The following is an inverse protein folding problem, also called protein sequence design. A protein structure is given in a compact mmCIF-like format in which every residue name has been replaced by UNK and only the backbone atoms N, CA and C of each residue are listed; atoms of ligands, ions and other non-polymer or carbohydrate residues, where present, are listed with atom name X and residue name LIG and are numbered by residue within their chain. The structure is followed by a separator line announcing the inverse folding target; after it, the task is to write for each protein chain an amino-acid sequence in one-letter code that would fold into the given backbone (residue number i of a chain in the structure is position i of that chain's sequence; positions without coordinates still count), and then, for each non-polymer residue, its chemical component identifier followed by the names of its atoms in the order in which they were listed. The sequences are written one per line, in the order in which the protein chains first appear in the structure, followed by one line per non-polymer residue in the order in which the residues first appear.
data_IF_471191059279
#
_entry.id   IF_471191059279
#
_cell.length_a   1.000
_cell.length_b   1.000
_cell.length_c   1.000
_cell.angle_alpha   90.00
_cell.angle_beta   90.00
_cell.angle_gamma   90.00
#
_symmetry.space_group_name_H-M   'P 1'
#
loop_
_entity.id
_entity.type
_entity.pdbx_description
1 polymer ?
#
# COMPACT_ATOMS: atom_id res chain seq x y z
N UNK A 1 -2.62 13.40 9.96
CA UNK A 1 -1.21 13.94 10.47
C UNK A 1 -1.05 12.15 10.34
N UNK A 2 0.41 12.37 10.28
CA UNK A 2 1.75 11.23 10.14
C UNK A 2 2.60 11.09 11.62
N UNK A 3 2.69 10.27 12.19
CA UNK A 3 4.26 10.09 13.27
C UNK A 3 5.00 8.86 12.78
N UNK A 4 6.49 8.91 13.44
CA UNK A 4 7.27 7.46 13.12
C UNK A 4 6.79 6.94 14.71
N UNK A 5 7.29 5.38 14.25
CA UNK A 5 7.46 4.54 15.93
C UNK A 5 7.74 5.34 16.81
N UNK A 6 8.44 6.27 17.16
CA UNK A 6 9.31 7.35 18.00
C UNK A 6 8.11 8.42 18.15
N UNK A 7 7.32 8.62 17.56
CA UNK A 7 6.01 9.51 17.62
C UNK A 7 6.45 10.82 17.71
N UNK A 8 7.53 10.88 16.77
CA UNK A 8 7.72 12.41 16.28
C UNK A 8 6.77 12.64 14.77
N UNK A 9 6.06 14.03 15.20
CA UNK A 9 5.31 14.28 13.56
C UNK A 9 6.57 13.77 12.35
N UNK A 10 5.79 13.57 11.31
CA UNK A 10 6.61 13.48 10.10
C UNK A 10 5.43 14.18 9.33
N UNK A 11 6.41 15.10 8.23
CA UNK A 11 5.92 16.31 7.56
C UNK A 11 5.04 15.76 5.96
N UNK A 12 3.94 16.09 5.85
CA UNK A 12 3.33 15.26 4.25
C UNK A 12 3.45 16.38 3.80
N UNK A 13 3.17 16.06 2.35
CA UNK A 13 3.73 17.28 0.94
C UNK A 13 1.94 18.06 1.16
N UNK A 14 2.03 19.10 1.39
CA UNK A 14 0.96 19.91 2.00
C UNK A 14 0.30 20.34 0.30
N UNK A 15 1.14 20.25 -0.55
CA UNK A 15 0.78 21.07 -2.22
C UNK A 15 0.00 19.96 -3.13
N UNK A 16 0.26 18.88 -2.92
CA UNK A 16 -0.95 17.87 -3.58
C UNK A 16 -1.92 17.77 -2.60
N UNK A 17 -2.19 17.83 -1.26
CA UNK A 17 -3.27 17.70 -0.19
C UNK A 17 -4.47 18.82 -1.14
N UNK A 18 -3.99 19.72 -1.71
CA UNK A 18 -4.87 21.26 -1.62
C UNK A 18 -5.41 20.96 -2.87
N UNK A 19 -4.61 20.39 -4.41
CA UNK A 19 -4.97 20.15 -5.55
C UNK A 19 -5.87 18.57 -5.51
N UNK A 20 -5.97 18.08 -4.55
CA UNK A 20 -6.87 16.37 -4.37
C UNK A 20 -7.66 16.94 -4.05
N UNK A 21 -7.88 18.00 -2.90
CA UNK A 21 -8.72 18.43 -2.10
C UNK A 21 -9.76 19.25 -3.29
N UNK A 22 -9.35 19.86 -4.02
CA UNK A 22 -10.23 21.14 -5.32
C UNK A 22 -11.13 19.64 -6.37
N UNK A 23 -10.11 19.09 -6.62
CA UNK A 23 -10.56 17.61 -7.45
C UNK A 23 -11.88 16.51 -7.16
N UNK A 24 -11.73 16.49 -5.63
CA UNK A 24 -12.54 15.47 -4.97
C UNK A 24 -13.86 16.49 -4.92
N UNK A 25 -13.64 17.69 -3.93
CA UNK A 25 -14.89 18.47 -3.46
C UNK A 25 -15.55 19.54 -4.52
N UNK A 26 -14.95 19.45 -5.82
CA UNK A 26 -15.79 20.65 -6.19
C UNK A 26 -16.87 19.54 -7.58
N UNK A 27 -18.03 20.09 -7.98
CA UNK A 27 -18.88 19.36 -9.35
C UNK A 27 -17.46 19.38 -10.35
N UNK A 28 -17.16 20.42 -10.87
CA UNK A 28 -16.07 20.46 -11.68
C UNK A 28 -14.90 19.77 -11.69
N UNK A 29 -14.10 19.42 -10.45
CA UNK A 29 -13.15 18.52 -10.32
C UNK A 29 -13.47 17.11 -10.11
N UNK A 30 -14.73 16.38 -10.11
CA UNK A 30 -15.18 15.19 -10.20
C UNK A 30 -15.83 14.95 -11.55
N UNK A 31 -16.13 16.06 -12.07
CA UNK A 31 -16.24 15.94 -13.66
C UNK A 31 -14.70 14.96 -14.61
N UNK A 32 -13.89 16.01 -13.99
CA UNK A 32 -12.72 16.07 -14.58
C UNK A 32 -12.05 14.59 -13.82
N UNK A 33 -12.14 14.36 -12.86
CA UNK A 33 -11.81 13.17 -12.14
C UNK A 33 -12.40 11.60 -12.94
N UNK A 34 -13.61 11.99 -13.73
CA UNK A 34 -14.37 10.55 -14.08
C UNK A 34 -13.22 10.28 -15.42
N UNK A 35 -12.72 11.31 -15.90
CA UNK A 35 -11.43 11.07 -17.02
C UNK A 35 -10.33 10.49 -16.39
N UNK A 36 -9.95 11.24 -15.09
CA UNK A 36 -8.43 11.10 -14.75
C UNK A 36 -8.26 9.31 -14.37
N UNK A 37 -9.12 8.90 -13.55
CA UNK A 37 -9.44 7.82 -13.05
C UNK A 37 -9.59 6.30 -14.43
N UNK A 38 -9.85 7.36 -15.06
CA UNK A 38 -10.04 6.44 -16.61
C UNK A 38 -8.92 5.46 -16.76
N UNK A 39 -8.89 3.92 -16.89
CA UNK A 39 -7.87 2.70 -17.38
C UNK A 39 -7.14 3.55 -18.78
N UNK A 40 -7.75 3.98 -19.15
CA UNK A 40 -7.07 4.67 -20.84
C UNK A 40 -5.82 5.67 -20.71
N UNK A 41 -6.83 7.13 -19.64
CA UNK A 41 -5.53 8.16 -19.36
C UNK A 41 -4.43 7.48 -18.71
N UNK A 42 -4.53 6.59 -17.19
CA UNK A 42 -3.50 5.96 -17.00
C UNK A 42 -2.91 5.55 -17.62
N UNK A 43 -3.28 4.86 -18.74
CA UNK A 43 -2.34 3.32 -19.77
C UNK A 43 -1.51 4.63 -20.18
N UNK A 44 -1.98 6.27 -20.79
CA UNK A 44 -1.08 7.13 -21.25
C UNK A 44 -0.30 7.65 -20.12
N UNK A 45 -0.65 8.07 -20.00
CA UNK A 45 0.22 8.37 -18.37
C UNK A 45 0.93 7.78 -18.31
N UNK A 46 1.09 6.20 -17.60
CA UNK A 46 2.33 5.22 -17.84
C UNK A 46 2.95 5.18 -18.67
N UNK A 47 2.47 5.16 -20.26
CA UNK A 47 3.62 5.07 -21.27
C UNK A 47 4.44 6.60 -21.46
N UNK A 48 3.71 7.56 -21.06
CA UNK A 48 5.00 8.88 -20.80
C UNK A 48 5.63 8.70 -19.89
N UNK A 49 5.41 8.25 -18.38
CA UNK A 49 6.68 7.90 -17.45
C UNK A 49 7.51 7.00 -17.90
N UNK A 50 7.07 6.02 -19.12
CA UNK A 50 8.05 5.31 -19.16
C UNK A 50 9.06 5.48 -19.79
N UNK A 51 8.64 7.03 -20.72
CA UNK A 51 9.49 7.51 -21.82
C UNK A 51 10.80 8.02 -21.26
N UNK A 52 11.81 8.17 -22.54
CA UNK A 52 12.91 9.16 -22.18
C UNK A 52 12.33 10.88 -21.99
N UNK A 53 11.61 11.45 -22.01
CA UNK A 53 11.19 12.56 -21.87
C UNK A 53 11.16 12.89 -20.56
N UNK A 54 10.58 11.96 -20.02
CA UNK A 54 10.45 12.22 -18.54
C UNK A 54 11.11 12.40 -17.20
N UNK A 55 12.51 11.90 -17.99
CA UNK A 55 14.08 11.69 -17.01
C UNK A 55 13.96 13.26 -16.45
N UNK A 56 13.36 14.43 -17.01
CA UNK A 56 13.88 16.20 -16.58
C UNK A 56 13.13 15.97 -15.17
N UNK A 57 12.00 15.56 -15.13
CA UNK A 57 11.20 15.60 -13.81
C UNK A 57 12.29 15.10 -12.31
N UNK A 58 13.08 14.25 -12.77
CA UNK A 58 13.73 13.45 -11.79
C UNK A 58 14.02 14.52 -10.44
N UNK A 59 15.58 15.00 -11.10
CA UNK A 59 16.09 16.13 -10.32
C UNK A 59 15.18 16.72 -9.39
N UNK A 60 14.20 17.46 -10.16
CA UNK A 60 12.93 18.40 -9.29
C UNK A 60 12.27 17.37 -8.01
N UNK A 61 12.33 16.30 -8.71
CA UNK A 61 10.83 15.42 -7.66
C UNK A 61 12.38 14.83 -6.39
N UNK A 62 13.43 14.62 -6.40
CA UNK A 62 14.73 14.06 -5.92
C UNK A 62 14.06 15.21 -4.63
N UNK A 63 14.67 16.61 -5.41
CA UNK A 63 14.49 17.62 -4.44
C UNK A 63 13.22 17.82 -3.59
N UNK A 64 12.56 18.20 -4.19
CA UNK A 64 11.15 18.45 -3.63
C UNK A 64 10.80 17.35 -2.59
N UNK A 65 10.72 16.49 -2.83
CA UNK A 65 10.60 15.06 -1.97
C UNK A 65 11.70 14.74 -0.72
N UNK A 66 12.73 15.67 -0.79
CA UNK A 66 14.01 15.49 0.49
C UNK A 66 14.64 13.90 0.37
N UNK A 67 14.35 13.19 -1.17
CA UNK A 67 14.65 11.70 -1.04
C UNK A 67 16.38 11.62 -0.86
N UNK A 68 16.58 10.92 0.08
CA UNK A 68 17.40 10.24 0.44
C UNK A 68 18.14 9.34 -0.51
N UNK A 69 18.99 9.82 -1.71
CA UNK A 69 19.14 8.82 -2.81
C UNK A 69 20.62 7.80 -2.53
N UNK A 70 21.12 8.20 -1.33
CA UNK A 70 22.16 7.47 -0.64
C UNK A 70 21.97 5.90 -0.54
N UNK A 71 20.68 5.75 0.37
CA UNK A 71 20.30 4.17 0.17
C UNK A 71 20.06 3.72 -0.91
N UNK A 72 19.79 4.00 -2.25
CA UNK A 72 19.19 3.00 -3.64
C UNK A 72 20.81 3.00 -4.15
N UNK A 73 20.30 1.61 -5.06
CA UNK A 73 21.65 1.63 -6.10
C UNK A 73 21.70 3.27 -7.01
N UNK A 74 22.96 2.95 -7.32
CA UNK A 74 23.40 4.08 -8.34
C UNK A 74 23.42 3.34 -9.54
N UNK A 75 22.91 4.10 -10.44
CA UNK A 75 21.78 4.02 -12.16
C UNK A 75 21.50 5.12 -12.77
N UNK A 76 21.66 5.15 -13.75
CA UNK A 76 21.36 6.28 -14.67
C UNK A 76 19.89 5.55 -15.37
N UNK A 77 19.13 5.95 -14.62
CA UNK A 77 17.72 6.06 -14.89
C UNK A 77 17.41 6.70 -16.48
N UNK A 78 16.16 5.59 -17.09
CA UNK A 78 15.64 5.65 -18.66
C UNK A 78 14.83 6.58 -18.63
N UNK A 79 14.20 6.96 -17.68
CA UNK A 79 12.62 7.30 -17.59
C UNK A 79 12.22 7.22 -15.83
N UNK A 80 11.13 8.28 -15.99
CA UNK A 80 10.58 8.50 -14.20
C UNK A 80 10.20 7.42 -13.74
N UNK A 81 9.43 6.52 -14.53
CA UNK A 81 8.81 5.13 -14.02
C UNK A 81 10.40 3.94 -13.47
N UNK A 82 11.25 4.02 -14.73
CA UNK A 82 12.71 3.71 -13.77
C UNK A 82 13.50 4.03 -12.73
N UNK A 83 12.89 5.42 -12.39
CA UNK A 83 13.09 5.99 -11.10
C UNK A 83 11.95 5.69 -10.02
N UNK A 84 11.45 5.94 -10.27
CA UNK A 84 10.28 5.41 -9.58
C UNK A 84 10.08 4.18 -8.90
N UNK A 85 10.48 3.09 -9.65
CA UNK A 85 10.70 1.49 -9.36
C UNK A 85 12.54 1.29 -8.92
N UNK A 86 12.95 2.43 -8.49
CA UNK A 86 14.21 2.08 -7.84
C UNK A 86 14.51 1.02 -6.70
N UNK A 87 15.99 0.32 -6.60
CA UNK A 87 16.04 -0.52 -5.62
C UNK A 87 16.99 0.27 -4.54
N UNK A 88 16.49 -0.04 -3.27
CA UNK A 88 17.33 -0.28 -2.11
C UNK A 88 18.52 -1.38 -2.46
N UNK A 89 19.87 -0.45 -1.92
CA UNK A 89 21.06 -1.43 -1.77
C UNK A 89 21.19 -1.87 -0.79
N UNK A 90 21.69 -2.77 -0.73
CA UNK A 90 21.26 -4.13 0.16
C UNK A 90 21.97 -3.72 1.61
N UNK A 91 21.28 -4.18 2.67
CA UNK A 91 21.80 -3.52 4.20
C UNK A 91 20.79 -2.25 4.35
N UNK A 92 20.59 -1.44 3.67
CA UNK A 92 19.35 -0.59 3.63
C UNK A 92 18.14 -0.65 4.71
N UNK A 93 17.63 -2.05 4.79
CA UNK A 93 16.78 -2.57 5.50
C UNK A 93 16.96 -3.68 6.30
N UNK A 94 16.45 -3.80 7.51
CA UNK A 94 16.72 -5.04 8.18
C UNK A 94 15.41 -5.36 8.46
N UNK A 95 15.82 -6.97 8.19
CA UNK A 95 14.60 -8.16 8.19
C UNK A 95 14.67 -8.98 9.82
N UNK A 96 13.60 -9.15 10.47
CA UNK A 96 14.06 -9.89 11.37
C UNK A 96 12.96 -11.01 11.07
N UNK A 97 14.13 -12.25 11.21
CA UNK A 97 13.83 -13.83 10.51
C UNK A 97 12.95 -14.42 11.62
N UNK A 98 12.67 -13.87 12.68
CA UNK A 98 12.14 -14.52 13.76
C UNK A 98 10.92 -15.02 13.36
N UNK A 99 10.53 -16.27 13.96
CA UNK A 99 9.45 -16.57 13.41
C UNK A 99 7.86 -16.19 14.38
N UNK A 100 8.53 -15.13 15.16
CA UNK A 100 7.36 -14.93 16.05
C UNK A 100 6.73 -12.86 15.99
N UNK A 101 7.63 -12.92 14.78
CA UNK A 101 7.70 -11.03 14.80
C UNK A 101 6.97 -10.94 12.85
N UNK A 102 6.12 -10.06 13.20
CA UNK A 102 5.08 -9.70 11.96
C UNK A 102 6.24 -8.44 11.22
N UNK A 103 6.30 -8.35 10.03
CA UNK A 103 7.28 -7.35 9.41
C UNK A 103 6.18 -6.42 8.42
N UNK A 104 6.21 -5.34 8.64
CA UNK A 104 6.14 -4.23 7.42
C UNK A 104 6.41 -4.63 5.55
N UNK A 105 5.60 -5.04 5.11
CA UNK A 105 5.29 -5.32 3.46
C UNK A 105 6.28 -4.06 3.30
N UNK A 106 6.36 -2.85 3.07
CA UNK A 106 6.35 -1.42 2.25
C UNK A 106 7.15 -0.56 2.96
N UNK A 107 7.69 0.21 2.40
CA UNK A 107 7.83 1.68 3.02
C UNK A 107 6.60 1.98 3.09
N UNK A 108 6.18 2.95 4.08
CA UNK A 108 4.70 2.91 4.10
C UNK A 108 4.05 4.28 5.12
N UNK A 109 2.65 4.31 5.20
CA UNK A 109 1.75 5.25 6.13
C UNK A 109 0.77 3.65 6.76
N UNK A 110 1.00 3.15 8.04
CA UNK A 110 0.75 2.36 8.36
C UNK A 110 -0.72 2.97 8.96
N UNK A 111 -1.84 1.86 8.80
CA UNK A 111 -3.21 1.76 9.61
C UNK A 111 -3.68 1.02 9.88
N UNK A 112 -3.66 0.78 10.86
CA UNK A 112 -4.92 -0.54 12.02
C UNK A 112 -6.17 -0.36 11.50
N UNK A 113 -6.73 -1.33 11.26
CA UNK A 113 -8.86 -1.50 11.51
C UNK A 113 -8.69 -2.66 12.14
N UNK A 114 -9.35 -2.70 12.91
CA UNK A 114 -10.39 -4.36 13.49
C UNK A 114 -11.27 -4.51 12.24
N UNK A 115 -11.93 -6.12 11.99
CA UNK A 115 -12.67 -6.45 11.64
C UNK A 115 -13.66 -7.13 12.12
N UNK A 116 -14.85 -6.23 12.13
CA UNK A 116 -15.83 -6.20 13.34
C UNK A 116 -16.74 -7.48 12.61
N UNK A 117 -18.01 -8.34 13.67
CA UNK A 117 -18.55 -9.03 13.29
C UNK A 117 -19.37 -9.13 11.91
N UNK A 118 -19.34 -9.55 11.05
CA UNK A 118 -20.14 -9.56 9.64
C UNK A 118 -19.24 -9.01 8.69
N UNK A 119 -18.62 -9.53 8.81
CA UNK A 119 -16.74 -9.29 8.55
C UNK A 119 -16.64 -7.71 8.04
N UNK A 120 -17.27 -6.53 8.34
CA UNK A 120 -17.57 -5.14 7.93
C UNK A 120 -16.18 -4.21 8.67
N UNK A 121 -15.22 -3.65 7.72
CA UNK A 121 -13.84 -2.75 7.81
C UNK A 121 -14.63 -1.50 7.83
N UNK A 122 -13.99 -0.75 8.89
CA UNK A 122 -14.49 0.84 8.78
C UNK A 122 -13.17 2.10 8.20
N UNK A 123 -13.06 2.33 7.33
CA UNK A 123 -11.67 3.17 7.25
C UNK A 123 -12.92 4.77 7.13
N UNK A 124 -12.44 5.27 7.85
CA UNK A 124 -12.66 6.92 7.97
C UNK A 124 -14.08 6.76 7.14
N UNK A 125 -14.90 6.73 8.16
CA UNK A 125 -16.21 6.72 8.27
C UNK A 125 -16.87 5.74 6.98
N UNK A 126 -16.03 5.08 5.95
CA UNK A 126 -16.26 4.62 5.09
C UNK A 126 -16.33 2.91 5.24
N UNK A 127 -18.05 2.19 5.81
CA UNK A 127 -18.27 0.80 5.82
C UNK A 127 -17.66 0.12 4.34
N UNK A 128 -16.66 -0.84 4.54
CA UNK A 128 -16.18 -1.41 3.37
C UNK A 128 -16.94 -3.15 4.11
N UNK A 129 -17.42 -3.91 3.04
CA UNK A 129 -17.50 -5.35 3.69
C UNK A 129 -16.82 -5.90 2.73
N UNK A 130 -15.68 -7.20 3.94
CA UNK A 130 -15.11 -7.66 3.30
C UNK A 130 -15.26 -8.32 2.02
N UNK A 131 -15.91 -8.86 1.78
CA UNK A 131 -16.47 -9.69 0.60
C UNK A 131 -16.81 -8.84 -0.49
N UNK A 132 -17.09 -7.24 -0.37
CA UNK A 132 -17.12 -6.31 -1.97
C UNK A 132 -15.90 -6.24 -2.31
N UNK A 133 -14.34 -6.44 -1.47
CA UNK A 133 -12.90 -6.07 -1.40
C UNK A 133 -12.60 -7.31 -2.06
N UNK A 134 -12.52 -8.49 -1.52
CA UNK A 134 -12.63 -9.86 -2.15
C UNK A 134 -12.93 -9.96 -3.36
N UNK A 135 -14.25 -9.81 -3.49
CA UNK A 135 -15.47 -10.60 -4.75
C UNK A 135 -15.65 -11.67 -3.92
N UNK A 136 -15.08 -12.43 -2.61
CA UNK A 136 -15.61 -13.83 -2.67
C UNK A 136 -16.21 -13.66 -0.93
N UNK A 137 -16.91 -14.37 -0.85
CA UNK A 137 -18.05 -14.36 0.47
C UNK A 137 -17.42 -15.36 1.37
N UNK A 138 -17.19 -16.61 1.08
CA UNK A 138 -16.79 -17.44 1.49
C UNK A 138 -15.74 -17.40 2.37
N UNK A 139 -14.32 -16.93 1.42
CA UNK A 139 -13.16 -16.29 1.89
C UNK A 139 -13.50 -15.05 3.12
N UNK A 140 -14.32 -14.30 2.51
CA UNK A 140 -14.63 -13.19 3.86
C UNK A 140 -14.51 -13.95 4.72
N UNK A 141 -15.23 -14.73 4.83
CA UNK A 141 -16.10 -15.18 6.74
C UNK A 141 -15.06 -15.69 7.62
N UNK A 142 -13.78 -15.89 6.65
CA UNK A 142 -12.70 -16.63 7.43
C UNK A 142 -12.28 -15.80 7.86
N UNK A 143 -12.12 -14.09 8.06
CA UNK A 143 -11.53 -13.20 8.73
C UNK A 143 -12.49 -12.66 9.35
N UNK A 144 -13.54 -13.01 9.72
CA UNK A 144 -14.11 -12.48 10.94
C UNK A 144 -13.60 -11.98 12.07
N UNK A 145 -13.96 -10.66 13.18
CA UNK A 145 -13.75 -10.18 13.99
C UNK A 145 -11.97 -10.40 14.08
N UNK A 146 -11.13 -10.50 12.59
CA UNK A 146 -9.59 -10.43 12.71
C UNK A 146 -9.23 -8.88 12.76
N UNK A 147 -7.90 -8.78 11.66
CA UNK A 147 -7.81 -7.75 11.15
C UNK A 147 -7.38 -7.35 10.24
N UNK A 148 -7.27 -5.98 9.63
CA UNK A 148 -7.04 -5.31 8.77
C UNK A 148 -6.22 -3.89 8.56
N UNK A 149 -5.05 -4.29 7.91
CA UNK A 149 -3.44 -3.21 8.34
C UNK A 149 -3.23 -2.80 6.65
N UNK A 150 -3.57 -1.16 6.54
CA UNK A 150 -3.33 -0.68 5.82
C UNK A 150 -2.39 -0.21 5.05
N UNK A 151 -0.94 0.11 4.22
CA UNK A 151 -0.16 0.65 4.11
C UNK A 151 -0.05 1.49 2.91
N UNK A 152 0.19 2.53 3.34
CA UNK A 152 -0.51 3.13 2.25
C UNK A 152 0.67 3.98 1.63
N UNK A 153 1.12 3.94 0.45
CA UNK A 153 2.70 4.40 -0.11
C UNK A 153 2.73 5.72 -0.56
N UNK A 154 2.88 6.55 -0.42
CA UNK A 154 2.94 7.91 -1.12
C UNK A 154 4.26 8.23 -2.15
N UNK A 155 4.06 9.04 -3.25
CA UNK A 155 4.54 8.91 -3.80
C UNK A 155 6.35 9.08 -4.05
N UNK A 156 6.51 9.63 -2.83
CA UNK A 156 8.15 9.51 -2.02
C UNK A 156 8.38 8.35 -1.38
N UNK A 157 7.67 7.72 -1.35
CA UNK A 157 7.85 6.33 -0.82
C UNK A 157 8.80 5.33 -1.37
N UNK A 158 9.06 4.58 -1.03
CA UNK A 158 10.00 2.99 -1.90
C UNK A 158 8.83 2.41 -2.23
N UNK A 159 8.47 2.14 -3.72
CA UNK A 159 7.29 1.29 -4.30
C UNK A 159 7.57 -0.34 -4.67
N UNK A 160 8.34 -0.88 -3.92
CA UNK A 160 8.61 -2.37 -3.34
C UNK A 160 8.60 -2.74 -2.77
N UNK A 161 7.59 -3.89 -2.51
CA UNK A 161 7.07 -4.73 -1.55
C UNK A 161 7.32 -6.41 -1.89
N UNK A 162 7.27 -6.94 -0.43
CA UNK A 162 8.03 -7.90 0.10
C UNK A 162 6.43 -8.89 0.57
N UNK A 163 6.95 -9.91 1.04
CA UNK A 163 6.24 -11.86 2.10
C UNK A 163 6.60 -10.67 2.81
N UNK A 164 5.84 -10.56 3.85
CA UNK A 164 5.69 -10.53 4.60
C UNK A 164 6.09 -11.48 6.03
N UNK A 165 5.79 -13.36 6.09
CA UNK A 165 6.21 -14.12 6.35
C UNK A 165 6.35 -15.59 5.17
N UNK A 166 6.77 -16.39 5.83
CA UNK A 166 7.36 -17.27 5.01
C UNK A 166 5.89 -18.68 4.62
N UNK A 167 5.36 -19.05 4.17
CA UNK A 167 4.22 -19.95 3.45
C UNK A 167 4.22 -20.16 2.28
N UNK A 168 2.92 -20.92 1.66
CA UNK A 168 2.61 -21.53 1.03
C UNK A 168 1.86 -20.78 0.15
N UNK A 169 1.93 -19.76 -1.13
CA UNK A 169 0.72 -19.40 -1.99
C UNK A 169 -0.25 -20.29 -2.25
N UNK A 170 -1.70 -20.13 -2.21
CA UNK A 170 -2.74 -21.04 -1.75
C UNK A 170 -3.81 -20.36 -3.56
N UNK A 171 -3.38 -19.35 -3.51
CA UNK A 171 -4.48 -18.46 -4.70
C UNK A 171 -4.13 -17.23 -5.20
N UNK A 172 -4.01 -16.49 -5.62
CA UNK A 172 -4.08 -15.54 -6.22
C UNK A 172 -5.16 -14.87 -7.48
N UNK A 173 -5.69 -13.45 -6.92
CA UNK A 173 -7.03 -13.11 -8.18
C UNK A 173 -6.59 -11.76 -8.31
N UNK A 174 -7.06 -11.63 -9.26
CA UNK A 174 -6.51 -9.85 -9.64
C UNK A 174 -8.14 -9.27 -9.74
N UNK A 175 -8.54 -8.43 -9.81
CA UNK A 175 -9.73 -7.89 -9.81
C UNK A 175 -9.86 -6.45 -10.51
N UNK A 176 -10.53 -6.25 -11.56
CA UNK A 176 -10.18 -5.59 -12.30
C UNK A 176 -10.87 -4.02 -11.59
N UNK A 177 -10.47 -2.84 -12.15
CA UNK A 177 -11.46 -1.44 -11.14
C UNK A 177 -10.64 -0.10 -12.26
N UNK A 178 -11.27 0.63 -11.33
CA UNK A 178 -10.69 2.32 -11.92
C UNK A 178 -9.60 2.74 -10.72
N UNK A 179 -9.13 4.25 -10.89
CA UNK A 179 -7.79 4.15 -10.11
C UNK A 179 -7.77 5.65 -9.38
N UNK A 180 -9.14 5.46 -8.78
CA UNK A 180 -8.90 6.45 -7.62
C UNK A 180 -7.49 6.65 -6.85
N UNK A 181 -7.27 7.97 -6.63
CA UNK A 181 -6.53 8.48 -5.67
C UNK A 181 -6.32 7.64 -4.24
N UNK A 182 -5.39 6.93 -3.32
CA UNK A 182 -5.20 6.35 -2.43
C UNK A 182 -5.03 7.17 -1.14
N UNK A 183 -4.79 8.71 -1.57
CA UNK A 183 -4.90 10.07 -0.54
C UNK A 183 -6.48 9.95 0.37
N UNK A 184 -5.77 10.07 1.39
CA UNK A 184 -7.08 10.11 2.68
C UNK A 184 -8.21 10.34 2.13
N UNK A 185 -8.01 11.91 1.53
CA UNK A 185 -9.20 12.63 0.80
C UNK A 185 -10.10 12.32 -0.05
N UNK A 186 -9.88 11.10 -0.15
CA UNK A 186 -10.31 10.72 -1.96
C UNK A 186 -11.45 10.15 -1.04
N UNK A 187 -11.39 9.08 -0.04
CA UNK A 187 -11.98 7.89 0.52
C UNK A 187 -13.52 8.45 1.48
N UNK A 188 -13.03 10.12 1.46
CA UNK A 188 -14.39 10.82 1.96
C UNK A 188 -15.72 10.88 1.17
N UNK A 189 -14.97 10.88 -0.69
CA UNK A 189 -16.09 11.17 -1.24
C UNK A 189 -16.14 9.50 -2.02
N UNK A 190 -15.49 8.36 -2.42
CA UNK A 190 -15.54 7.36 -2.64
C UNK A 190 -15.00 6.03 -1.85
N UNK A 191 -15.73 4.58 -1.76
CA UNK A 191 -15.08 3.52 -1.44
C UNK A 191 -13.81 3.36 -2.09
N UNK A 192 -12.88 4.13 -2.13
CA UNK A 192 -11.68 3.63 -2.81
C UNK A 192 -11.61 2.05 -3.02
N UNK A 193 -10.89 1.73 -2.13
CA UNK A 193 -10.31 0.37 -1.75
C UNK A 193 -11.01 -0.64 -2.32
N UNK A 194 -12.50 -0.89 -3.08
CA UNK A 194 -13.59 -1.76 -3.48
C UNK A 194 -13.56 -0.86 -4.73
N UNK A 195 -13.55 -0.24 -4.92
CA UNK A 195 -13.10 0.44 -6.70
C UNK A 195 -12.05 0.39 -6.82
N UNK A 196 -11.19 0.61 -6.45
CA UNK A 196 -10.10 0.43 -7.85
C UNK A 196 -9.36 -0.83 -7.93
N UNK A 197 -8.89 -1.10 -9.08
CA UNK A 197 -7.71 -1.77 -9.39
C UNK A 197 -6.91 -2.89 -8.39
N UNK A 198 -7.02 -4.02 -8.03
CA UNK A 198 -6.18 -4.51 -7.35
C UNK A 198 -6.02 -6.25 -7.55
N UNK A 199 -4.83 -6.79 -6.82
CA UNK A 199 -4.94 -8.22 -6.65
C UNK A 199 -4.55 -8.37 -5.12
N UNK A 200 -4.76 -9.84 -5.32
CA UNK A 200 -4.77 -9.95 -3.79
C UNK A 200 -3.67 -11.91 -3.74
N UNK A 201 -3.24 -11.94 -2.73
CA UNK A 201 -2.74 -13.48 -2.99
C UNK A 201 -3.00 -13.93 -1.64
N UNK A 202 -3.91 -15.32 -1.51
CA UNK A 202 -3.67 -16.02 -0.24
C UNK A 202 -2.59 -16.54 0.39
N UNK A 203 -1.91 -16.46 1.23
CA UNK A 203 -0.64 -17.09 1.60
C UNK A 203 -1.29 -18.14 3.31
N UNK A 204 -0.97 -19.16 3.23
CA UNK A 204 -1.01 -19.98 4.19
C UNK A 204 0.80 -20.07 4.79
N UNK A 205 0.06 -18.72 5.78
CA UNK A 205 1.88 -18.37 6.23
C UNK A 205 2.12 -19.62 7.35
N UNK A 206 3.30 -19.58 7.88
CA UNK A 206 4.23 -20.57 8.68
C UNK A 206 3.78 -20.27 10.13
N UNK A 207 3.14 -19.18 10.25
CA UNK A 207 3.80 -18.46 11.65
C UNK A 207 2.33 -17.57 12.56
N UNK A 208 1.18 -17.34 11.28
CA UNK A 208 0.49 -16.44 11.48
C UNK A 208 -1.17 -16.61 10.89
N UNK A 209 -1.12 -18.21 10.84
CA UNK A 209 -1.93 -18.95 9.84
C UNK A 209 -2.45 -18.34 8.61
N UNK A 210 -3.31 -18.65 7.82
CA UNK A 210 -4.01 -18.10 6.79
C UNK A 210 -4.30 -16.21 6.36
N UNK A 211 -3.20 -15.80 6.09
CA UNK A 211 -3.50 -14.19 5.69
C UNK A 211 -3.44 -13.55 4.42
N UNK A 212 -4.39 -12.96 3.91
CA UNK A 212 -4.00 -12.51 2.50
C UNK A 212 -3.42 -10.57 2.18
N UNK A 213 -2.65 -10.92 1.54
CA UNK A 213 -1.42 -9.87 1.10
C UNK A 213 -2.11 -9.24 -0.27
N UNK A 214 -2.49 -8.01 -0.28
CA UNK A 214 -3.32 -7.69 -0.83
C UNK A 214 -2.50 -5.78 -1.83
N UNK A 215 -2.37 -5.81 -3.01
CA UNK A 215 -1.73 -5.15 -3.77
C UNK A 215 -2.81 -3.63 -4.54
N UNK A 216 -3.42 -2.72 -3.98
CA UNK A 216 -4.64 -1.96 -4.90
C UNK A 216 -3.14 -1.09 -5.30
N UNK A 217 -3.94 -0.43 -6.48
CA UNK A 217 -3.56 0.72 -7.43
C UNK A 217 -4.12 1.59 -7.31
N UNK A 218 -3.59 3.18 -7.56
CA UNK A 218 -4.36 4.35 -7.45
C UNK A 218 -4.03 5.17 -9.16
N UNK A 219 -4.33 6.03 -8.39
CA UNK A 219 -4.28 7.21 -9.39
C UNK A 219 -3.04 7.62 -10.17
N UNK A 220 -2.71 7.45 -11.16
CA UNK A 220 -1.67 7.49 -12.27
C UNK A 220 -0.62 6.00 -11.67
N UNK A 221 -0.98 5.25 -10.99
CA UNK A 221 0.03 3.67 -10.97
C UNK A 221 -0.83 3.14 -12.26
N UNK A 222 0.98 3.16 -12.66
CA UNK A 222 0.98 2.57 -14.31
C UNK A 222 0.66 0.98 -14.24
N UNK A 223 1.01 0.08 -13.37
CA UNK A 223 0.77 -1.03 -12.96
C UNK A 223 0.84 -1.66 -11.36
N UNK A 224 0.55 -2.69 -11.46
CA UNK A 224 0.74 -3.76 -10.35
C UNK A 224 1.44 -4.84 -10.63
N UNK A 225 2.62 -5.10 -10.50
CA UNK A 225 3.40 -6.26 -10.74
C UNK A 225 3.89 -6.94 -9.88
N UNK A 226 3.00 -8.22 -9.91
CA UNK A 226 3.69 -9.71 -8.99
C UNK A 226 4.62 -10.12 -9.73
N UNK A 227 5.41 -10.51 -8.60
CA UNK A 227 5.96 -11.97 -9.52
C UNK A 227 5.44 -13.25 -9.29
N UNK A 228 5.74 -14.16 -9.92
CA UNK A 228 4.76 -15.49 -9.99
C UNK A 228 5.74 -16.48 -8.72
N UNK A 229 5.06 -16.47 -7.94
CA UNK A 229 6.04 -17.54 -6.96
C UNK A 229 4.90 -18.75 -6.43
N UNK A 230 5.40 -20.08 -5.97
CA UNK A 230 4.17 -20.71 -5.22
C UNK A 230 4.73 -20.61 -3.73
N UNK A 231 5.71 -20.14 -3.28
CA UNK A 231 5.66 -19.92 -1.80
C UNK A 231 6.33 -18.95 -1.99
N UNK A 232 5.87 -17.98 -0.62
CA UNK A 232 6.29 -17.03 -0.07
C UNK A 232 7.19 -17.09 0.97
N UNK A 233 8.65 -16.20 0.58
CA UNK A 233 9.68 -16.30 1.88
C UNK A 233 9.79 -15.11 2.42
N UNK A 234 9.81 -14.76 3.61
CA UNK A 234 9.85 -13.90 4.18
C UNK A 234 11.21 -12.31 3.93
N UNK A 235 10.52 -11.21 3.60
CA UNK A 235 11.44 -10.40 3.16
C UNK A 235 12.00 -10.52 1.40
N UNK A 236 11.23 -11.49 1.01
CA UNK A 236 11.73 -11.84 -0.53
C UNK A 236 11.04 -10.84 -1.28
N UNK A 237 11.18 -9.96 -2.04
CA UNK A 237 10.37 -9.14 -3.11
C UNK A 237 9.15 -10.01 -3.81
N UNK A 238 8.04 -9.43 -2.91
CA UNK A 238 6.92 -9.92 -4.38
C UNK A 238 6.40 -9.15 -5.29
N UNK A 239 7.20 -8.00 -4.94
CA UNK A 239 6.99 -7.03 -6.30
C UNK A 239 7.02 -5.58 -6.87
N UNK A 240 6.26 -4.66 -7.20
CA UNK A 240 6.54 -3.21 -7.63
C UNK A 240 5.45 -2.62 -7.82
N UNK A 241 5.13 -1.60 -7.57
CA UNK A 241 3.85 -0.45 -8.29
C UNK A 241 4.86 -0.06 -9.17
N UNK A 242 4.44 0.67 -10.72
CA UNK A 242 4.95 1.78 -11.45
C UNK A 242 4.49 2.77 -11.13
N UNK A 243 4.82 3.85 -11.66
CA UNK A 243 4.43 5.08 -11.31
C UNK A 243 2.96 5.51 -10.50
N UNK A 244 2.83 6.04 -9.51
CA UNK A 244 1.94 6.39 -9.05
C UNK A 244 1.50 6.28 -7.37
N UNK A 245 0.60 6.60 -6.45
CA UNK A 245 0.03 6.08 -5.49
C UNK A 245 -0.45 4.80 -4.96
N UNK A 246 -0.21 4.27 -4.06
CA UNK A 246 -0.24 3.24 -3.79
C UNK A 246 -0.54 1.94 -2.54
N UNK A 247 -0.95 1.45 -2.52
CA UNK A 247 -1.73 0.63 -0.86
C UNK A 247 -1.38 -0.71 -1.06
N UNK A 248 -0.86 -1.55 -0.14
CA UNK A 248 -0.27 -2.83 0.14
C UNK A 248 -1.46 -2.96 1.36
N UNK A 249 -2.26 -3.95 1.61
CA UNK A 249 -3.09 -4.34 2.86
C UNK A 249 -2.83 -5.69 3.27
N UNK A 250 -2.58 -6.07 4.41
CA UNK A 250 -2.78 -7.36 5.03
C UNK A 250 -3.82 -7.32 6.10
N UNK A 251 -4.57 -8.84 5.37
CA UNK A 251 -6.03 -9.05 6.22
C UNK A 251 -5.50 -10.32 7.22
N UNK A 252 -5.45 -10.42 8.30
CA UNK A 252 -5.40 -11.47 9.22
C UNK A 252 -6.28 -11.80 10.00
N UNK A 253 -6.30 -13.24 10.73
CA UNK A 253 -7.79 -14.40 11.37
C UNK A 253 -7.20 -13.54 12.53
N UNK A 254 -8.14 -13.40 13.30
CA UNK A 254 -8.18 -13.05 14.51
C UNK A 254 -7.51 -13.77 15.36
N UNK A 255 -6.87 -13.29 16.62
CA UNK A 255 -5.78 -13.37 17.28
C UNK A 255 -4.74 -14.47 16.80
N UNK A 256 -3.97 -14.16 15.51
CA UNK A 256 -3.36 -14.76 14.70
C UNK A 256 -1.84 -13.80 14.74
N UNK A 257 -2.36 -12.34 15.39
CA UNK A 257 -0.86 -11.54 15.98
C UNK A 257 -1.77 -10.75 16.71
N UNK A 258 -0.32 -10.18 17.44
CA UNK A 258 -1.09 -9.08 18.07
C UNK A 258 0.02 -7.51 17.62
N UNK A 259 -0.41 -6.75 17.50
CA UNK A 259 -0.21 -5.68 16.45
C UNK A 259 0.61 -4.49 17.65
N UNK A 260 1.99 -3.98 17.57
CA UNK A 260 2.20 -3.35 18.42
C UNK A 260 1.18 -1.40 18.78
N UNK A 261 1.40 -1.25 19.80
CA UNK A 261 0.07 -0.52 21.06
C UNK A 261 0.44 1.06 20.13
N UNK A 262 1.51 1.38 19.65
CA UNK A 262 2.17 2.53 19.18
C UNK A 262 1.35 2.53 17.70
N UNK A 263 1.11 1.90 17.00
CA UNK A 263 -0.08 1.83 15.57
C UNK A 263 -1.01 1.61 15.88
N UNK A 264 -1.59 0.79 17.21
CA UNK A 264 -2.91 0.53 17.14
C UNK A 264 -3.55 2.18 18.39
N UNK A 265 -2.77 2.67 19.47
CA UNK A 265 -3.03 4.08 19.76
C UNK A 265 -3.03 5.23 18.20
N UNK A 266 -1.85 5.03 17.41
CA UNK A 266 -2.10 6.38 16.41
C UNK A 266 -3.58 6.13 15.89
N UNK A 267 -3.54 4.31 15.54
CA UNK A 267 -4.95 4.50 14.39
C UNK A 267 -5.91 4.82 14.88
N UNK A 268 -5.98 4.09 16.35
CA UNK A 268 -7.73 5.32 17.03
C UNK A 268 -7.68 6.68 17.12
N UNK A 269 -6.26 7.31 17.16
CA UNK A 269 -6.32 9.13 16.33
C UNK A 269 -6.65 9.71 15.44
N UNK A 270 -6.94 8.54 14.54
CA UNK A 270 -6.82 8.65 12.69
C UNK A 270 -5.37 9.27 12.79
N UNK A 271 -4.18 8.75 13.32
CA UNK A 271 -3.05 9.26 12.69
C UNK A 271 -2.30 8.11 11.84
N UNK A 272 -1.78 8.22 11.01
CA UNK A 272 -0.94 7.17 10.10
C UNK A 272 0.37 7.01 11.03
N UNK A 273 0.51 5.53 11.20
CA UNK A 273 2.20 5.13 11.93
C UNK A 273 3.38 5.02 10.82
N UNK A 274 4.35 5.99 10.67
CA UNK A 274 5.40 5.80 9.20
C UNK A 274 6.29 4.44 9.51
N UNK A 275 6.28 3.28 8.84
CA UNK A 275 6.54 2.18 8.90
C UNK A 275 8.05 1.97 7.81
N UNK A 276 8.88 1.52 8.08
CA UNK A 276 9.78 1.18 6.35
C UNK A 276 9.92 -0.73 6.52
N UNK A 277 9.69 -0.84 4.90
CA UNK A 277 10.28 -2.30 4.78
C UNK A 277 10.88 -3.14 5.83
N UNK A 278 10.17 -4.04 6.08
CA UNK A 278 10.75 -4.78 7.32
C UNK A 278 11.28 -4.52 8.37
N UNK A 279 10.61 -3.31 8.75
CA UNK A 279 10.31 -2.99 10.54
C UNK A 279 9.13 -3.62 10.72
N UNK A 280 9.42 -4.24 12.44
CA UNK A 280 8.75 -5.23 13.02
C UNK A 280 7.27 -4.22 13.37
N UNK A 281 6.33 -4.60 13.20
CA UNK A 281 5.10 -3.99 13.59
C UNK A 281 3.93 -4.90 14.04
N UNK A 282 4.78 -5.86 14.90
CA UNK A 282 3.74 -7.13 15.28
C UNK A 282 4.31 -8.25 15.85
N UNK A 283 3.90 -9.06 16.74
CA UNK A 283 4.16 -10.37 17.09
C UNK A 283 3.20 -10.94 17.13
N UNK A 284 3.60 -12.92 17.05
CA UNK A 284 2.40 -13.74 16.85
C UNK A 284 1.21 -13.48 18.46
N UNK A 285 0.42 -13.56 18.03
CA UNK A 285 -0.74 -13.91 18.95
C UNK A 285 -0.34 -15.34 19.95
N UNK A 286 -0.91 -15.02 21.03
CA UNK A 286 -1.08 -16.14 22.32
C UNK A 286 -1.83 -17.42 21.43
#
# INVERSE_FOLDING_TARGET
MIKDRQGHIVKELEGQNKLLKKLYSTSAGRCALKILVSPFVTHLGGLYMSSPFSKTSISSFIKNNDIDMSQYEEKKYKSYNDFFTRRIKDGQRSFDDSKDVLMAPADSKLTYYPINDDTILEIKDTKYQLKDLLQDEILAKEYDGGICLVFRLAVDDYHRYSYVDNGQIVFHKKIKGIFHTVNPIANDYYPIYKMNSREYTVIDSNNFGRMIQMEVGAMMVGKIVNYKHSIATKGEEKGYFEFGGSTVVLILKKDTVKIDEDIINNSSENIETRVLLGQTIGHKGV
#
